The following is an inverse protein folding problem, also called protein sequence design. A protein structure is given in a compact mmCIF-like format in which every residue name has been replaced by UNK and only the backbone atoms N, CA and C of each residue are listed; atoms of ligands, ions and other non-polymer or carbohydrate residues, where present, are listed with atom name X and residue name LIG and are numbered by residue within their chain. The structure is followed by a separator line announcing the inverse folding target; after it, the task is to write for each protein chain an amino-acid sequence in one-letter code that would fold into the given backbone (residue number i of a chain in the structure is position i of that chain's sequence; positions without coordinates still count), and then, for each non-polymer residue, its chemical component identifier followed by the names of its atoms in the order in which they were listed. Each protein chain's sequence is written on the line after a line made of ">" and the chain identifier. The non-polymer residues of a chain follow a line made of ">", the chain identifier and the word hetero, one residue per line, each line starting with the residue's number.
data_IF_800618142219
#
_entry.id   IF_800618142219
#
_cell.length_a   1.000
_cell.length_b   1.000
_cell.length_c   1.000
_cell.angle_alpha   90.00
_cell.angle_beta   90.00
_cell.angle_gamma   90.00
#
_symmetry.space_group_name_H-M   'P 1'
#
loop_
_entity.id
_entity.type
_entity.pdbx_description
1 polymer ?
#
# COMPACT_ATOMS: atom_id res chain seq x y z
N UNK A 1 30.90 -61.92 16.43
CA UNK A 1 30.68 -62.89 15.36
C UNK A 1 29.29 -62.72 14.99
N UNK A 2 28.59 -62.20 13.47
CA UNK A 2 27.74 -62.45 12.39
C UNK A 2 28.21 -61.54 11.46
N UNK A 3 28.36 -61.51 10.48
CA UNK A 3 28.04 -61.01 8.74
C UNK A 3 27.49 -59.89 8.55
N UNK A 4 27.57 -59.26 8.00
CA UNK A 4 27.03 -58.07 7.22
C UNK A 4 27.08 -58.82 5.54
N UNK A 5 25.65 -58.79 5.20
CA UNK A 5 25.51 -59.25 3.51
C UNK A 5 24.88 -58.12 3.23
N UNK A 6 25.86 -57.60 2.11
CA UNK A 6 24.78 -56.87 0.89
C UNK A 6 24.84 -57.18 -0.05
N UNK A 7 23.89 -57.03 -0.70
CA UNK A 7 23.35 -57.87 -2.44
C UNK A 7 23.58 -56.72 -3.45
N UNK A 8 24.02 -56.99 -4.95
CA UNK A 8 24.84 -56.35 -5.67
C UNK A 8 23.70 -55.73 -6.52
N UNK A 9 24.57 -54.44 -7.51
CA UNK A 9 23.80 -53.40 -7.81
C UNK A 9 23.45 -53.88 -8.81
N UNK A 10 22.00 -53.56 -9.50
CA UNK A 10 21.79 -53.87 -11.15
C UNK A 10 21.29 -52.64 -11.73
N UNK A 11 21.67 -52.36 -12.94
CA UNK A 11 22.03 -51.67 -13.74
C UNK A 11 20.43 -51.81 -14.24
N UNK A 12 19.79 -50.68 -14.38
CA UNK A 12 18.87 -50.18 -14.84
C UNK A 12 18.69 -48.91 -15.42
N UNK A 13 19.07 -49.35 -17.07
CA UNK A 13 18.61 -48.17 -17.98
C UNK A 13 17.31 -47.39 -17.95
N UNK A 14 16.72 -46.20 -17.29
CA UNK A 14 15.62 -45.81 -17.31
C UNK A 14 15.93 -43.87 -18.59
N UNK A 15 14.78 -44.48 -19.43
CA UNK A 15 14.15 -43.59 -20.38
C UNK A 15 13.78 -42.55 -19.97
N UNK A 16 13.99 -41.30 -20.11
CA UNK A 16 13.93 -40.41 -19.54
C UNK A 16 12.67 -40.02 -20.37
N UNK A 17 11.54 -40.37 -19.79
CA UNK A 17 10.13 -39.62 -21.10
C UNK A 17 9.80 -38.01 -20.32
N UNK A 18 9.67 -37.15 -20.75
CA UNK A 18 9.88 -35.46 -20.34
C UNK A 18 8.31 -35.40 -19.92
N UNK A 19 8.49 -35.11 -18.71
CA UNK A 19 7.25 -34.52 -18.05
C UNK A 19 7.84 -33.39 -17.26
N UNK A 20 7.26 -31.92 -18.33
CA UNK A 20 7.39 -31.02 -18.16
C UNK A 20 7.03 -29.81 -16.48
N UNK A 21 8.15 -29.69 -16.17
CA UNK A 21 8.23 -29.43 -15.04
C UNK A 21 7.48 -27.63 -15.03
N UNK A 22 6.60 -27.50 -13.99
CA UNK A 22 5.45 -26.52 -13.46
C UNK A 22 6.09 -25.00 -13.99
N UNK A 23 5.67 -24.11 -14.42
CA UNK A 23 6.15 -23.02 -15.01
C UNK A 23 6.71 -21.77 -13.95
N UNK A 24 5.92 -22.07 -12.81
CA UNK A 24 6.15 -21.27 -11.66
C UNK A 24 6.96 -21.10 -10.23
N UNK A 25 8.23 -21.39 -10.86
CA UNK A 25 9.66 -21.04 -10.36
C UNK A 25 10.53 -20.33 -10.97
N UNK A 26 10.36 -19.09 -11.12
CA UNK A 26 11.48 -18.02 -11.65
C UNK A 26 10.66 -16.93 -10.79
N UNK A 27 11.05 -16.77 -9.21
CA UNK A 27 11.02 -15.60 -9.31
C UNK A 27 12.33 -15.05 -9.35
N UNK A 28 12.05 -13.23 -9.99
CA UNK A 28 13.42 -12.94 -10.38
C UNK A 28 14.62 -12.70 -9.26
N UNK A 29 16.06 -12.60 -10.18
CA UNK A 29 17.12 -11.92 -9.21
C UNK A 29 16.97 -11.13 -8.13
N UNK A 30 15.97 -10.11 -9.03
CA UNK A 30 15.50 -8.99 -8.18
C UNK A 30 14.58 -8.76 -6.78
N UNK A 31 13.56 -9.88 -7.28
CA UNK A 31 12.71 -10.44 -5.69
C UNK A 31 13.50 -10.88 -4.64
N UNK A 32 14.61 -11.92 -5.10
CA UNK A 32 15.55 -12.73 -4.31
C UNK A 32 16.39 -11.86 -3.76
N UNK A 33 16.96 -11.07 -4.13
CA UNK A 33 17.76 -9.62 -3.70
C UNK A 33 17.53 -8.38 -2.49
N UNK A 34 15.68 -8.50 -3.21
CA UNK A 34 14.86 -7.16 -2.31
C UNK A 34 14.49 -8.05 -1.17
N UNK A 35 14.32 -9.60 -1.21
CA UNK A 35 13.72 -10.07 -0.01
C UNK A 35 15.14 -10.19 1.04
N UNK A 36 16.12 -10.67 0.09
CA UNK A 36 17.53 -10.35 1.14
C UNK A 36 18.04 -9.51 1.83
N UNK A 37 18.03 -8.10 0.91
CA UNK A 37 18.21 -7.06 1.53
C UNK A 37 17.10 -6.47 2.86
N UNK A 38 15.70 -6.44 2.60
CA UNK A 38 14.74 -6.33 3.78
C UNK A 38 15.20 -7.40 4.85
N UNK A 39 15.52 -8.45 4.86
CA UNK A 39 15.90 -9.00 6.06
C UNK A 39 17.06 -8.87 6.97
N UNK A 40 17.72 -8.07 5.79
CA UNK A 40 19.77 -7.72 6.07
C UNK A 40 18.94 -5.76 7.14
N UNK A 41 18.28 -5.46 6.04
CA UNK A 41 17.68 -4.27 6.76
C UNK A 41 16.96 -4.31 8.34
N UNK A 42 15.92 -5.52 8.29
CA UNK A 42 15.41 -5.09 9.43
C UNK A 42 16.46 -5.83 10.32
N UNK A 43 17.27 -6.58 10.51
CA UNK A 43 18.10 -7.19 10.94
C UNK A 43 18.86 -5.78 11.47
N UNK A 44 19.49 -5.09 10.88
CA UNK A 44 20.14 -4.01 10.97
C UNK A 44 19.33 -3.02 12.11
N UNK A 45 17.98 -3.11 11.37
CA UNK A 45 17.49 -1.64 12.28
C UNK A 45 17.07 -2.62 13.65
N UNK A 46 16.98 -3.84 13.92
CA UNK A 46 16.65 -4.53 15.00
C UNK A 46 17.69 -4.62 15.92
N UNK A 47 19.42 -4.22 15.31
CA UNK A 47 20.60 -4.19 16.16
C UNK A 47 20.44 -2.69 16.56
N UNK A 48 20.39 -1.77 15.70
CA UNK A 48 20.46 -0.94 16.24
C UNK A 48 19.75 -0.14 16.61
N UNK A 49 18.17 -0.34 16.70
CA UNK A 49 16.96 0.07 18.12
C UNK A 49 17.51 -1.51 18.92
N UNK A 50 18.09 -1.36 20.35
CA UNK A 50 17.74 -2.64 21.07
C UNK A 50 16.81 -2.18 22.04
N UNK A 51 15.82 -3.22 22.46
CA UNK A 51 14.83 -3.35 22.97
C UNK A 51 15.13 -2.49 24.31
N UNK A 52 14.62 -1.21 24.75
CA UNK A 52 14.86 -0.96 26.30
C UNK A 52 14.45 -1.71 26.96
N UNK A 53 14.87 -2.64 28.05
CA UNK A 53 14.14 -3.05 28.49
C UNK A 53 14.26 -1.86 30.08
N UNK A 54 12.80 -1.67 30.04
CA UNK A 54 12.21 -1.43 31.01
C UNK A 54 11.38 -0.11 31.53
N UNK A 55 11.00 0.64 30.13
CA UNK A 55 10.00 1.42 29.97
C UNK A 55 9.37 1.28 28.28
N UNK A 56 8.65 1.14 28.67
CA UNK A 56 7.66 0.83 27.65
C UNK A 56 7.29 2.97 27.09
N UNK A 57 7.85 3.29 26.59
CA UNK A 57 7.77 4.55 25.81
C UNK A 57 6.09 4.43 25.11
N UNK A 58 5.30 5.39 26.18
CA UNK A 58 3.67 5.28 25.48
C UNK A 58 3.87 6.76 24.08
N UNK A 59 3.33 6.18 23.20
CA UNK A 59 2.88 6.74 22.32
C UNK A 59 1.96 7.21 21.61
N UNK A 60 1.53 8.43 21.23
CA UNK A 60 0.15 8.47 20.88
C UNK A 60 -0.78 7.64 20.27
N UNK A 61 -0.31 6.87 19.58
CA UNK A 61 -1.19 5.93 18.99
C UNK A 61 -0.73 4.81 18.68
N UNK A 62 -1.43 3.65 18.60
CA UNK A 62 -1.22 2.08 18.92
C UNK A 62 -1.66 1.40 17.26
N UNK A 63 -1.76 2.20 16.32
CA UNK A 63 -1.66 1.66 15.20
C UNK A 63 -1.82 3.00 13.89
N UNK A 64 -1.39 2.39 12.87
CA UNK A 64 -1.59 3.78 11.81
C UNK A 64 -2.26 2.72 10.60
N UNK A 65 -3.43 4.00 9.54
CA UNK A 65 -4.01 3.23 8.67
C UNK A 65 -2.75 4.08 7.75
N UNK A 66 -2.70 3.60 6.35
CA UNK A 66 -2.24 4.44 5.45
C UNK A 66 -2.93 4.19 4.14
N UNK A 67 -2.76 5.56 3.75
CA UNK A 67 -3.20 5.48 1.96
C UNK A 67 -1.92 5.03 1.46
N UNK A 68 -2.37 4.56 0.10
CA UNK A 68 -1.70 3.86 -0.95
C UNK A 68 -0.83 4.71 -1.94
N UNK A 69 -1.76 5.43 -2.94
CA UNK A 69 -1.28 6.38 -3.94
C UNK A 69 -1.07 7.68 -3.49
N UNK A 70 -0.11 8.21 -3.70
CA UNK A 70 0.36 9.28 -3.03
C UNK A 70 1.09 9.45 -1.92
N UNK A 71 1.17 8.41 -0.63
CA UNK A 71 1.21 8.16 0.34
C UNK A 71 2.02 7.27 0.41
N UNK A 72 2.37 6.13 -0.15
CA UNK A 72 3.38 5.11 -0.22
C UNK A 72 3.68 4.75 -1.58
N UNK A 73 3.32 5.08 -2.16
CA UNK A 73 3.40 4.64 -3.83
C UNK A 73 3.25 6.25 -5.02
N UNK A 74 4.37 6.56 -5.90
CA UNK A 74 4.07 7.45 -7.18
C UNK A 74 3.49 6.34 -7.72
N UNK A 75 1.84 6.19 -7.40
CA UNK A 75 1.62 5.29 -8.85
C UNK A 75 0.76 6.19 -9.86
N UNK A 76 1.05 7.51 -9.80
CA UNK A 76 0.68 8.94 -11.15
C UNK A 76 0.72 8.20 -12.43
N UNK A 77 2.39 7.49 -12.58
CA UNK A 77 2.62 7.75 -14.18
C UNK A 77 1.74 6.57 -14.41
N UNK A 78 1.59 4.92 -13.97
CA UNK A 78 0.86 4.31 -13.95
C UNK A 78 -1.08 4.73 -14.67
N UNK A 79 -1.16 5.50 -13.22
CA UNK A 79 -2.64 5.98 -13.35
C UNK A 79 -3.07 6.62 -15.08
N UNK A 80 -2.18 7.55 -14.70
CA UNK A 80 -1.60 8.63 -15.57
C UNK A 80 -1.93 8.56 -17.36
N UNK A 81 -0.96 7.13 -17.71
CA UNK A 81 -1.21 6.55 -18.51
C UNK A 81 -2.12 5.61 -19.07
N UNK A 82 -2.61 4.64 -18.28
CA UNK A 82 -4.02 4.07 -18.09
C UNK A 82 -5.20 5.05 -19.04
N UNK A 83 -5.36 5.95 -17.86
CA UNK A 83 -6.61 7.03 -18.01
C UNK A 83 -6.61 7.99 -19.88
N UNK A 84 -4.86 8.18 -20.01
CA UNK A 84 -5.28 8.39 -21.44
C UNK A 84 -5.41 7.69 -22.39
N UNK A 85 -4.85 5.94 -21.94
CA UNK A 85 -5.45 5.51 -23.14
C UNK A 85 -6.72 4.80 -23.37
N UNK A 86 -7.23 4.92 -22.57
CA UNK A 86 -8.76 4.89 -21.99
C UNK A 86 -9.97 5.87 -22.88
N UNK A 87 -9.35 6.99 -22.15
CA UNK A 87 -9.69 8.16 -22.96
C UNK A 87 -10.25 8.54 -23.87
N UNK A 88 -8.67 7.80 -24.57
CA UNK A 88 -7.98 7.92 -26.58
C UNK A 88 -8.73 7.10 -27.11
N UNK A 89 -9.08 6.02 -26.67
CA UNK A 89 -9.72 4.86 -27.04
C UNK A 89 -11.23 4.73 -26.98
N UNK A 90 -11.82 5.44 -26.50
CA UNK A 90 -13.47 6.14 -26.35
C UNK A 90 -13.56 7.55 -26.83
N UNK A 91 -12.82 7.85 -27.60
CA UNK A 91 -12.70 9.24 -28.19
C UNK A 91 -12.96 10.27 -27.80
N UNK A 92 -12.69 10.11 -26.12
CA UNK A 92 -12.45 11.87 -25.36
C UNK A 92 -10.99 12.37 -25.45
N UNK A 93 -10.87 13.37 -25.58
CA UNK A 93 -9.90 14.20 -25.43
C UNK A 93 -9.56 15.18 -24.68
N UNK A 94 -8.24 14.50 -23.21
CA UNK A 94 -8.20 14.60 -21.83
C UNK A 94 -6.58 15.28 -21.59
N UNK A 95 -6.57 16.36 -21.52
CA UNK A 95 -4.92 17.02 -21.70
C UNK A 95 -4.74 16.15 -20.40
N UNK A 96 -3.46 15.36 -20.75
CA UNK A 96 -2.83 15.20 -19.21
C UNK A 96 -2.46 15.81 -18.47
N UNK A 97 -2.52 16.90 -18.28
CA UNK A 97 -2.50 17.40 -17.19
C UNK A 97 -3.56 18.21 -16.04
N UNK A 98 -4.84 17.88 -17.06
CA UNK A 98 -6.22 17.56 -16.28
C UNK A 98 -6.74 16.59 -16.00
N UNK A 99 -5.76 15.17 -15.77
CA UNK A 99 -5.50 13.52 -15.92
C UNK A 99 -5.50 13.62 -14.32
N UNK A 100 -4.27 14.46 -13.50
CA UNK A 100 -4.03 14.59 -11.90
C UNK A 100 -5.18 14.31 -11.51
N UNK A 101 -5.84 15.57 -11.40
CA UNK A 101 -7.62 15.52 -10.37
C UNK A 101 -8.16 14.09 -10.17
N UNK A 102 -8.11 12.94 -10.90
CA UNK A 102 -8.42 11.59 -11.33
C UNK A 102 -7.88 10.56 -10.36
N UNK A 103 -6.64 10.96 -9.60
CA UNK A 103 -6.11 10.39 -8.97
C UNK A 103 -6.43 10.24 -7.52
N UNK A 104 -7.36 8.93 -7.29
CA UNK A 104 -7.63 8.62 -5.69
C UNK A 104 -9.02 8.72 -5.78
N UNK A 105 -9.90 9.80 -6.44
CA UNK A 105 -10.93 9.79 -6.81
C UNK A 105 -11.53 8.07 -7.42
N UNK A 106 -12.87 7.79 -7.12
CA UNK A 106 -13.58 6.44 -7.42
C UNK A 106 -13.67 6.64 -8.99
N UNK A 107 -13.15 5.58 -10.07
CA UNK A 107 -12.83 5.70 -11.47
C UNK A 107 -14.25 6.11 -12.39
N UNK A 108 -15.58 5.28 -11.80
CA UNK A 108 -16.69 5.76 -11.73
C UNK A 108 -17.23 7.48 -11.81
N UNK A 109 -17.06 7.96 -10.96
CA UNK A 109 -17.06 9.37 -10.65
C UNK A 109 -16.43 10.26 -11.89
N UNK A 110 -14.82 9.60 -11.89
CA UNK A 110 -13.90 9.74 -13.32
C UNK A 110 -14.20 9.90 -14.05
N UNK A 111 -14.97 8.73 -14.66
CA UNK A 111 -15.69 8.54 -15.96
C UNK A 111 -17.15 9.45 -15.99
N UNK A 112 -18.13 9.51 -14.56
CA UNK A 112 -18.87 10.12 -15.42
C UNK A 112 -19.10 11.54 -15.39
N UNK A 113 -17.85 12.40 -15.26
CA UNK A 113 -17.68 13.84 -15.65
C UNK A 113 -17.63 13.77 -17.43
N UNK A 114 -17.13 12.91 -18.29
CA UNK A 114 -16.96 12.68 -19.35
C UNK A 114 -18.20 11.72 -20.24
N UNK A 115 -19.06 11.38 -19.35
CA UNK A 115 -19.71 10.11 -20.33
C UNK A 115 -21.09 10.33 -19.23
N UNK A 116 -22.42 10.79 -19.76
CA UNK A 116 -23.35 10.33 -19.30
C UNK A 116 -24.51 9.18 -19.20
N UNK A 117 -23.74 8.62 -20.19
CA UNK A 117 -24.47 7.23 -20.32
C UNK A 117 -24.22 6.45 -19.33
N UNK A 118 -24.40 5.39 -18.43
CA UNK A 118 -23.98 4.82 -17.41
C UNK A 118 -23.32 3.41 -18.06
N UNK A 119 -23.81 2.83 -19.16
CA UNK A 119 -23.19 1.60 -20.03
C UNK A 119 -21.95 2.37 -20.54
N UNK A 120 -21.64 3.27 -20.62
CA UNK A 120 -19.96 3.73 -20.80
C UNK A 120 -19.54 3.87 -20.23
N UNK A 121 -19.79 4.64 -18.82
CA UNK A 121 -19.10 4.43 -17.97
C UNK A 121 -18.56 3.43 -17.15
N UNK A 122 -19.33 2.13 -17.27
CA UNK A 122 -19.11 1.05 -17.11
C UNK A 122 -17.86 0.37 -17.82
N UNK A 123 -17.87 0.69 -19.43
CA UNK A 123 -17.74 0.06 -19.92
C UNK A 123 -15.70 0.89 -19.68
N UNK A 124 -15.80 2.22 -19.65
CA UNK A 124 -14.50 2.72 -19.05
C UNK A 124 -14.00 2.55 -18.63
N UNK A 125 -14.83 1.91 -17.10
CA UNK A 125 -14.10 1.65 -15.76
C UNK A 125 -13.15 0.29 -15.97
N UNK A 126 -14.36 -0.89 -16.85
CA UNK A 126 -13.82 -2.17 -17.55
C UNK A 126 -12.35 -1.97 -17.96
N UNK A 127 -12.62 -1.37 -19.17
CA UNK A 127 -11.05 -0.90 -19.99
C UNK A 127 -9.94 -0.29 -19.25
N UNK A 128 -10.37 0.32 -17.86
CA UNK A 128 -9.31 1.02 -17.50
C UNK A 128 -9.23 0.38 -15.93
N UNK A 129 -9.62 -1.10 -15.35
CA UNK A 129 -8.94 -2.26 -14.93
C UNK A 129 -8.59 -3.15 -15.52
N UNK A 130 -8.94 -3.28 -16.62
CA UNK A 130 -7.96 -4.63 -17.42
C UNK A 130 -6.43 -3.98 -17.67
N UNK A 131 -6.57 -2.79 -18.68
CA UNK A 131 -5.17 -2.44 -19.05
C UNK A 131 -4.17 -1.75 -17.61
N UNK A 132 -5.19 -1.42 -16.78
CA UNK A 132 -3.97 -0.53 -15.53
C UNK A 132 -3.74 -2.43 -14.48
N UNK A 133 -4.28 -3.57 -14.30
CA UNK A 133 -3.73 -4.74 -13.85
C UNK A 133 -2.49 -5.52 -15.35
N UNK A 134 -2.74 -5.12 -16.22
CA UNK A 134 -1.94 -5.57 -17.34
C UNK A 134 -0.13 -4.47 -17.33
N UNK A 135 -0.40 -3.21 -16.86
CA UNK A 135 0.77 -2.66 -17.11
C UNK A 135 0.72 -1.14 -15.90
N UNK A 136 -0.17 -0.55 -15.83
CA UNK A 136 -0.56 0.53 -14.83
C UNK A 136 0.49 0.54 -13.57
N UNK A 137 -0.67 -0.83 -13.05
CA UNK A 137 -0.03 -1.15 -11.53
C UNK A 137 1.26 -1.43 -11.21
N UNK A 138 2.38 -1.58 -12.62
CA UNK A 138 3.62 -1.64 -12.27
C UNK A 138 4.49 -0.73 -13.03
N UNK A 139 3.96 0.37 -13.40
CA UNK A 139 4.52 2.00 -13.19
C UNK A 139 4.78 2.85 -11.99
N UNK A 140 4.68 2.35 -11.38
CA UNK A 140 4.74 3.43 -9.81
C UNK A 140 6.25 2.88 -8.98
N UNK A 141 6.59 4.00 -8.28
CA UNK A 141 7.48 3.90 -7.47
C UNK A 141 7.28 3.84 -6.24
N UNK A 142 7.63 3.36 -5.21
CA UNK A 142 7.58 3.45 -3.61
C UNK A 142 8.74 4.97 -3.52
N UNK A 143 7.88 5.95 -2.58
CA UNK A 143 8.21 7.16 -2.28
C UNK A 143 9.71 6.80 -1.43
N UNK A 144 10.78 7.70 -1.51
CA UNK A 144 11.91 7.77 -0.85
C UNK A 144 11.23 7.94 1.27
N UNK A 145 12.34 6.72 1.48
CA UNK A 145 11.92 6.67 2.67
C UNK A 145 10.56 5.74 3.10
N UNK A 146 9.94 5.56 2.70
CA UNK A 146 8.59 4.90 3.12
C UNK A 146 9.36 3.18 3.76
N UNK A 147 9.80 2.60 3.32
CA UNK A 147 10.59 1.37 3.73
C UNK A 147 10.85 1.51 5.16
N UNK A 148 12.14 2.72 5.10
CA UNK A 148 12.85 3.28 6.46
C UNK A 148 11.71 3.65 7.42
N UNK A 149 10.52 4.37 6.95
CA UNK A 149 9.40 4.80 7.90
C UNK A 149 8.64 3.46 8.34
N UNK A 150 8.30 2.31 7.66
CA UNK A 150 7.42 1.36 7.97
C UNK A 150 8.06 0.66 8.91
N UNK A 151 9.33 0.32 8.65
CA UNK A 151 10.33 -0.45 9.24
C UNK A 151 10.26 0.29 11.14
N UNK A 152 10.81 1.34 11.03
CA UNK A 152 11.07 2.43 12.40
C UNK A 152 9.29 1.92 13.14
N UNK A 153 8.54 2.35 12.16
CA UNK A 153 7.02 2.40 12.84
C UNK A 153 6.57 0.58 13.38
N UNK A 154 6.90 -0.15 12.71
CA UNK A 154 6.64 -1.31 12.71
C UNK A 154 7.47 -1.92 14.13
N UNK A 155 8.70 -1.43 13.72
CA UNK A 155 10.03 -1.73 15.52
C UNK A 155 9.34 -1.45 16.96
N UNK A 156 8.66 0.03 16.62
CA UNK A 156 8.35 0.73 17.90
C UNK A 156 6.71 -0.19 17.84
N UNK A 157 6.43 -1.27 17.62
CA UNK A 157 5.03 -2.04 17.89
C UNK A 157 3.87 -1.96 17.58
N UNK A 158 3.95 -0.56 16.46
CA UNK A 158 2.46 -0.31 15.80
C UNK A 158 2.06 -1.02 14.92
N UNK A 159 1.08 -1.47 15.12
CA UNK A 159 0.41 -1.82 14.19
C UNK A 159 -0.11 -1.20 13.11
N UNK A 160 0.19 -1.73 11.71
CA UNK A 160 0.18 -0.68 10.67
C UNK A 160 -0.96 -2.07 9.37
N UNK A 161 -1.57 -0.63 9.05
CA UNK A 161 -3.01 -1.50 8.11
C UNK A 161 -2.50 -0.41 6.85
N UNK A 162 -3.13 -0.83 6.07
CA UNK A 162 -3.53 0.27 4.92
C UNK A 162 -4.88 0.28 4.67
N UNK A 163 -5.40 1.74 4.22
CA UNK A 163 -7.03 2.06 3.79
C UNK A 163 -7.16 3.37 2.61
N UNK A 164 -7.03 2.00 1.67
CA UNK A 164 -6.89 2.62 0.31
C UNK A 164 -8.38 2.98 -0.73
N UNK A 165 -8.75 3.70 -1.49
CA UNK A 165 -9.83 3.49 -2.12
C UNK A 165 -9.38 2.29 -3.63
N UNK A 166 -8.04 1.83 -3.89
CA UNK A 166 -7.97 1.40 -4.44
C UNK A 166 -8.41 -0.28 -3.78
N UNK A 167 -8.96 -0.66 -5.03
CA UNK A 167 -9.40 -2.52 -4.52
C UNK A 167 -8.47 -3.03 -3.84
N UNK A 168 -9.22 -3.79 -2.89
CA UNK A 168 -8.13 -5.06 -2.15
C UNK A 168 -7.78 -5.58 -3.63
N UNK A 169 -7.81 -6.60 -4.02
CA UNK A 169 -7.19 -7.65 -4.95
C UNK A 169 -6.41 -7.12 -5.93
N UNK A 170 -6.16 -5.46 -5.96
CA UNK A 170 -5.39 -4.65 -6.91
C UNK A 170 -4.64 -4.43 -6.02
N UNK A 171 -4.75 -3.79 -4.93
CA UNK A 171 -3.23 -3.32 -3.98
C UNK A 171 -2.54 -4.44 -3.61
N UNK A 172 -3.06 -5.33 -3.02
CA UNK A 172 -1.94 -6.73 -2.55
C UNK A 172 -1.12 -7.16 -3.43
N UNK A 173 -1.00 -7.36 -4.57
CA UNK A 173 -0.39 -7.57 -5.36
C UNK A 173 0.71 -6.68 -5.59
N UNK A 174 0.49 -5.28 -5.85
CA UNK A 174 1.35 -4.17 -6.18
C UNK A 174 2.38 -3.93 -4.65
N UNK A 175 1.61 -3.99 -3.32
CA UNK A 175 2.44 -4.49 -1.95
C UNK A 175 3.53 -5.43 -1.94
N UNK A 176 2.72 -6.47 -2.14
CA UNK A 176 4.00 -7.83 -2.56
C UNK A 176 5.08 -7.59 -3.29
N UNK A 177 4.78 -7.21 -4.54
CA UNK A 177 5.79 -6.59 -5.61
C UNK A 177 6.98 -5.58 -5.30
N UNK A 178 6.02 -4.55 -4.65
CA UNK A 178 6.66 -3.39 -4.06
C UNK A 178 7.53 -3.79 -2.65
N UNK A 179 7.21 -4.73 -2.23
CA UNK A 179 7.88 -5.73 -0.90
C UNK A 179 7.52 -4.79 0.66
N UNK A 180 6.08 -4.20 0.29
CA UNK A 180 5.91 -3.63 1.34
C UNK A 180 4.95 -4.58 2.13
N UNK A 181 3.94 -5.60 1.41
CA UNK A 181 3.06 -6.47 2.30
C UNK A 181 3.64 -7.00 3.59
N UNK A 182 4.83 -7.48 3.58
CA UNK A 182 5.49 -8.03 5.06
C UNK A 182 4.93 -6.58 6.26
N UNK A 183 5.04 -5.78 5.98
CA UNK A 183 4.71 -4.41 7.21
C UNK A 183 3.75 -4.17 7.58
N UNK A 184 2.58 -4.61 6.48
CA UNK A 184 0.80 -4.67 7.05
C UNK A 184 0.12 -5.71 7.93
N UNK A 185 -0.33 -5.21 9.11
CA UNK A 185 -0.95 -6.59 9.64
C UNK A 185 -2.33 -6.92 9.44
N UNK A 186 -3.35 -6.15 8.18
CA UNK A 186 -4.00 -5.76 7.29
C UNK A 186 -3.95 -5.04 5.92
N UNK A 187 -3.87 -5.36 4.99
CA UNK A 187 -4.19 -4.71 4.02
C UNK A 187 -5.59 -4.58 3.88
N UNK A 188 -6.10 -3.41 3.63
CA UNK A 188 -7.51 -2.53 3.17
C UNK A 188 -7.41 -2.21 2.36
N UNK A 189 -8.51 -1.86 1.71
CA UNK A 189 -8.53 -1.04 0.47
C UNK A 189 -10.10 -1.73 -0.24
N UNK A 190 -11.15 -0.73 -1.46
CA UNK A 190 -12.14 -0.77 -2.03
C UNK A 190 -12.58 -2.50 -2.02
N UNK A 191 -14.01 -2.72 -2.45
CA UNK A 191 -14.35 -3.66 -2.44
C UNK A 191 -14.15 -3.76 -4.50
N UNK A 192 -14.40 -4.84 -5.17
CA UNK A 192 -14.62 -4.91 -6.46
C UNK A 192 -16.07 -4.68 -7.09
N UNK A 193 -16.94 -5.12 -6.15
CA UNK A 193 -18.53 -4.96 -6.43
C UNK A 193 -18.71 -3.54 -5.98
N UNK A 194 -18.04 -2.67 -5.52
CA UNK A 194 -18.30 -1.17 -5.04
C UNK A 194 -19.04 -0.95 -3.78
N UNK A 195 -19.59 -2.13 -3.26
CA UNK A 195 -20.02 -1.68 -1.69
C UNK A 195 -19.28 -1.31 -0.74
N UNK A 196 -17.92 -1.02 -1.23
CA UNK A 196 -17.17 -0.30 -0.30
C UNK A 196 -16.24 0.76 -1.41
N UNK A 197 -16.83 1.49 -1.46
CA UNK A 197 -15.97 2.57 -2.67
C UNK A 197 -15.22 3.62 -2.45
N UNK A 198 -15.49 4.48 -0.76
CA UNK A 198 -14.95 5.33 -0.54
C UNK A 198 -14.51 5.24 0.44
N UNK A 199 -13.44 6.38 0.84
CA UNK A 199 -12.44 6.45 2.33
C UNK A 199 -13.15 6.45 3.40
N UNK A 200 -14.38 6.41 3.50
CA UNK A 200 -15.19 6.19 5.21
C UNK A 200 -15.38 4.82 5.31
N UNK A 201 -16.02 4.25 4.34
CA UNK A 201 -16.25 2.95 4.48
C UNK A 201 -14.83 2.06 4.24
N UNK A 202 -13.62 2.28 3.92
CA UNK A 202 -12.58 1.36 3.74
C UNK A 202 -12.11 1.72 5.45
N UNK A 203 -12.18 2.98 5.38
CA UNK A 203 -11.57 2.96 6.94
C UNK A 203 -12.24 2.25 8.05
N UNK A 204 -13.80 2.16 8.32
CA UNK A 204 -14.57 1.72 8.72
C UNK A 204 -14.43 0.08 8.72
N UNK A 205 -14.28 -0.25 7.66
CA UNK A 205 -14.36 -1.73 7.31
C UNK A 205 -12.35 -2.48 8.09
N UNK A 206 -11.72 -1.59 7.94
CA UNK A 206 -10.58 -2.00 8.24
C UNK A 206 -10.45 -1.79 9.89
N UNK A 207 -11.07 -0.51 10.82
CA UNK A 207 -11.06 -0.66 12.25
C UNK A 207 -12.50 -1.74 12.87
N UNK A 208 -12.81 -2.29 12.14
CA UNK A 208 -13.82 -3.49 12.27
C UNK A 208 -12.90 -5.16 12.19
N UNK A 209 -11.69 -4.94 11.94
CA UNK A 209 -10.94 -5.73 11.91
C UNK A 209 -10.65 -6.49 13.40
N UNK A 210 -10.19 -7.68 13.78
CA UNK A 210 -9.92 -8.04 15.09
C UNK A 210 -8.53 -7.20 15.98
N UNK A 211 -7.77 -6.99 14.71
CA UNK A 211 -6.23 -6.40 14.99
C UNK A 211 -6.44 -4.67 15.25
N UNK A 212 -7.18 -4.43 15.30
CA UNK A 212 -7.94 -2.95 15.45
C UNK A 212 -8.39 -2.43 16.71
N UNK A 213 -9.05 -3.69 17.41
CA UNK A 213 -9.82 -3.44 18.61
C UNK A 213 -8.99 -2.64 19.73
N UNK A 214 -9.59 -1.46 20.13
CA UNK A 214 -9.30 -0.86 21.87
C UNK A 214 -7.48 -0.26 21.37
N UNK A 215 -7.86 0.14 19.92
CA UNK A 215 -6.47 0.80 19.35
C UNK A 215 -6.89 2.54 19.43
N UNK A 216 -5.67 3.44 19.33
CA UNK A 216 -5.29 4.26 19.28
C UNK A 216 -4.90 4.49 17.84
N UNK A 217 -5.93 5.23 16.86
CA UNK A 217 -5.37 5.02 15.21
C UNK A 217 -5.42 6.62 14.68
N UNK A 218 -4.34 6.25 13.73
CA UNK A 218 -4.11 7.93 12.74
C UNK A 218 -4.33 7.27 11.89
N UNK A 219 -5.06 7.80 10.96
CA UNK A 219 -4.94 7.96 9.18
C UNK A 219 -3.56 8.64 8.77
N UNK A 220 -3.03 8.04 7.41
CA UNK A 220 -1.74 9.14 6.88
C UNK A 220 -2.27 8.97 5.94
N UNK A 221 -2.68 10.33 4.84
CA UNK A 221 -2.59 10.53 3.51
C UNK A 221 -2.67 11.52 2.99
N UNK A 222 -2.27 11.89 1.43
CA UNK A 222 -1.96 12.92 0.88
C UNK A 222 -3.34 13.59 0.46
N UNK A 223 -4.39 13.18 -0.01
CA UNK A 223 -5.49 13.90 -0.09
C UNK A 223 -6.72 13.97 0.65
N UNK A 224 -7.63 15.24 0.41
CA UNK A 224 -8.68 15.51 1.37
C UNK A 224 -9.80 13.89 1.48
N UNK A 225 -10.07 13.48 0.99
CA UNK A 225 -10.61 12.12 0.93
C UNK A 225 -10.35 10.78 2.10
N UNK A 226 -9.35 11.50 2.76
CA UNK A 226 -8.60 10.46 3.59
C UNK A 226 -8.95 10.90 5.28
N UNK A 227 -8.39 13.03 4.92
CA UNK A 227 -8.90 13.61 5.76
C UNK A 227 -10.30 13.76 6.41
N UNK A 228 -11.11 13.86 5.54
CA UNK A 228 -12.58 13.68 5.39
C UNK A 228 -13.14 12.32 6.10
N UNK A 229 -12.53 10.82 5.35
CA UNK A 229 -12.90 9.75 5.87
C UNK A 229 -12.57 9.61 7.27
N UNK A 230 -11.59 10.17 7.80
CA UNK A 230 -10.48 10.21 9.58
C UNK A 230 -12.29 11.04 10.08
N UNK A 231 -12.39 12.28 9.81
CA UNK A 231 -13.43 12.56 10.42
C UNK A 231 -14.68 12.17 10.55
N UNK A 232 -15.00 11.40 9.11
CA UNK A 232 -16.42 10.88 9.54
C UNK A 232 -16.17 9.65 10.06
N UNK A 233 -14.89 9.05 10.52
CA UNK A 233 -14.72 7.96 11.35
C UNK A 233 -14.23 7.99 12.97
N UNK A 234 -14.22 9.67 13.11
CA UNK A 234 -13.73 9.97 14.78
C UNK A 234 -12.07 10.10 14.74
N UNK A 235 -11.26 9.62 13.83
CA UNK A 235 -9.73 9.88 14.12
C UNK A 235 -9.08 10.86 13.54
N UNK A 236 -8.08 10.70 14.55
CA UNK A 236 -6.91 12.01 13.51
C UNK A 236 -6.48 11.13 12.52
N UNK A 237 -6.15 12.61 11.59
CA UNK A 237 -5.60 12.70 10.79
C UNK A 237 -4.02 13.14 10.44
N UNK A 238 -3.09 12.63 9.79
CA UNK A 238 -1.90 13.19 9.80
C UNK A 238 -2.03 13.31 7.79
N UNK A 239 -1.24 14.61 7.21
CA UNK A 239 -1.45 14.58 6.01
C UNK A 239 0.15 14.35 5.55
N UNK A 240 0.31 14.03 4.19
CA UNK A 240 1.72 14.17 3.80
C UNK A 240 1.61 14.81 2.88
N UNK A 241 2.40 16.03 2.37
CA UNK A 241 3.13 17.27 1.25
C UNK A 241 3.22 16.32 0.28
N UNK A 242 4.30 15.35 -0.07
CA UNK A 242 5.35 14.74 -0.63
C UNK A 242 4.11 14.15 -1.92
N UNK A 243 2.75 14.10 -1.88
CA UNK A 243 1.94 12.99 -2.38
C UNK A 243 0.95 13.82 -3.64
N UNK A 244 0.06 13.69 -4.04
CA UNK A 244 -0.70 14.77 -5.01
C UNK A 244 -1.74 15.72 -4.56
N UNK A 245 -1.91 15.53 -3.29
CA UNK A 245 -2.41 16.84 -2.66
C UNK A 245 -1.52 17.35 -1.81
N UNK A 246 -2.17 18.69 -2.01
CA UNK A 246 -1.20 20.48 -1.65
C UNK A 246 -1.66 20.45 -0.25
N UNK A 247 -1.09 21.30 0.44
CA UNK A 247 -1.42 21.72 1.71
C UNK A 247 -2.90 22.64 1.68
N UNK A 248 -3.26 23.59 0.67
CA UNK A 248 -4.41 24.03 0.19
C UNK A 248 -5.47 22.96 0.25
N UNK A 249 -5.50 21.95 -0.43
CA UNK A 249 -6.44 20.75 -0.02
C UNK A 249 -6.50 19.87 1.24
N UNK A 250 -5.49 20.03 2.10
CA UNK A 250 -5.98 19.24 3.02
C UNK A 250 -6.26 19.78 3.89
N UNK A 251 -5.72 21.42 4.68
CA UNK A 251 -5.31 22.15 5.41
C UNK A 251 -6.89 22.60 6.31
N UNK A 252 -8.36 22.53 5.49
CA UNK A 252 -9.30 22.77 6.15
C UNK A 252 -10.23 22.14 6.71
N UNK A 253 -9.34 20.46 6.96
CA UNK A 253 -9.65 19.52 7.55
C UNK A 253 -8.77 19.28 9.10
N UNK A 254 -8.24 20.24 9.20
CA UNK A 254 -7.10 20.48 10.10
C UNK A 254 -6.40 18.82 10.93
N UNK A 255 -5.78 18.61 9.80
CA UNK A 255 -4.98 17.64 10.55
C UNK A 255 -4.31 17.94 11.44
N UNK A 256 -3.66 17.00 12.38
CA UNK A 256 -3.09 16.98 13.47
C UNK A 256 -1.46 17.42 13.05
N UNK A 257 -1.19 16.73 12.09
CA UNK A 257 0.18 17.07 11.61
C UNK A 257 0.16 17.34 9.95
N UNK A 258 1.23 17.74 9.29
CA UNK A 258 1.51 17.97 8.03
C UNK A 258 3.28 17.75 7.63
N UNK A 259 2.82 16.24 7.46
CA UNK A 259 5.04 15.94 6.71
C UNK A 259 4.98 16.15 5.42
N UNK A 260 6.69 17.19 6.07
CA UNK A 260 6.90 17.34 3.85
C UNK A 260 7.70 16.25 3.52
N UNK A 261 8.09 14.97 4.52
CA UNK A 261 8.15 14.07 4.17
C UNK A 261 8.42 12.45 4.79
N UNK A 262 8.87 11.52 4.46
CA UNK A 262 8.46 10.07 5.04
C UNK A 262 9.35 10.44 7.19
N UNK A 263 10.29 10.93 6.66
CA UNK A 263 11.26 11.05 8.22
C UNK A 263 10.13 12.01 9.04
N UNK A 264 10.20 12.90 8.72
CA UNK A 264 9.11 14.31 9.65
C UNK A 264 8.22 13.12 10.19
N UNK A 265 7.59 12.62 9.26
CA UNK A 265 6.53 12.03 9.77
C UNK A 265 6.40 10.96 11.11
N UNK A 266 7.47 10.18 10.43
CA UNK A 266 7.65 9.15 11.50
C UNK A 266 8.66 9.59 12.74
N UNK A 267 9.12 10.79 12.91
CA UNK A 267 10.02 11.15 13.79
C UNK A 267 8.97 11.95 14.79
N UNK A 268 7.62 12.86 13.91
CA UNK A 268 6.27 12.74 14.82
C UNK A 268 5.68 11.70 15.46
N UNK A 269 5.49 10.52 14.86
CA UNK A 269 4.81 9.54 15.66
C UNK A 269 5.09 9.16 16.16
N UNK A 270 6.76 8.74 16.55
CA UNK A 270 7.32 8.03 17.44
C UNK A 270 7.87 8.88 18.84
N UNK A 271 7.47 9.93 18.77
CA UNK A 271 7.37 11.36 20.01
C UNK A 271 6.63 10.38 21.16
N UNK A 272 7.54 10.47 22.52
CA UNK A 272 6.63 10.02 23.60
C UNK A 272 5.50 11.00 23.99
N UNK A 273 4.26 10.91 24.54
CA UNK A 273 3.16 11.54 25.30
C UNK A 273 3.72 12.04 25.86
N UNK A 274 5.03 11.84 26.67
CA UNK A 274 5.39 13.45 27.89
C UNK A 274 6.22 14.46 27.02
N UNK A 275 6.63 14.49 25.71
CA UNK A 275 7.12 15.36 25.34
C UNK A 275 6.03 16.41 24.64
N UNK A 276 6.17 17.50 24.89
CA UNK A 276 5.07 18.78 24.60
C UNK A 276 5.35 19.05 22.93
N UNK A 277 4.24 18.96 22.06
CA UNK A 277 4.09 19.48 20.31
C UNK A 277 4.75 20.91 20.71
N UNK A 278 6.20 20.92 20.23
CA UNK A 278 6.12 22.06 20.11
C UNK A 278 6.01 22.68 18.36
N UNK A 279 5.12 23.72 18.63
CA UNK A 279 4.90 24.17 17.10
C UNK A 279 5.89 24.94 16.44
#
# INVERSE_FOLDING_TARGET
>A
MSKCDCPPAMGGQFLLSGAGLPKNMYKSRKSVLLELLNIEICAILYNVYPKRKGNLTLLHYDAILFDVDGTLIDSAPGILNTLEEVFSSMGVDVARSDLGRYIGPPLRKSFGEHFSDPAKIEEATKRYRVSYAARGCHEGDVYPGVVEMLGRLKAAGLTLCTATCKPTDVVRPILEEQGLAPYFSFVGGASMDESRDNKTDVIRHVLAQPVMQGKRVLMVGDRRDDMQGAVNCGLDAAAVLYGYGGREEVAPFAPVFMAADCKELTDWVLRPVDEPFHS
#
